data_IF_859144176341
#
_entry.id   IF_859144176341
#
_cell.length_a   1.000
_cell.length_b   1.000
_cell.length_c   1.000
_cell.angle_alpha   90.00
_cell.angle_beta   90.00
_cell.angle_gamma   90.00
#
_symmetry.space_group_name_H-M   'P 1'
#
loop_
_entity.id
_entity.type
_entity.pdbx_description
1 polymer ?
2 non-polymer ?
3 non-polymer ?
4 non-polymer ?
5 water ?
#
# COMPACT_ATOMS: atom_id res chain seq x y z
N UNK A 1 3.97 13.09 -18.24
CA UNK A 1 4.00 13.41 -16.78
C UNK A 1 3.00 14.53 -16.47
N UNK A 2 3.35 15.78 -16.82
CA UNK A 2 2.43 16.92 -16.82
C UNK A 2 0.91 16.68 -17.01
N UNK A 3 0.46 15.55 -17.54
CA UNK A 3 -1.00 15.37 -17.64
C UNK A 3 -1.58 14.63 -16.43
N UNK A 4 -0.77 14.45 -15.40
CA UNK A 4 -1.21 13.73 -14.22
C UNK A 4 -1.24 14.65 -13.02
N UNK A 5 -2.32 14.53 -12.25
CA UNK A 5 -2.43 15.23 -10.98
C UNK A 5 -2.77 14.27 -9.84
N UNK A 6 -2.34 14.63 -8.66
CA UNK A 6 -2.66 13.88 -7.47
C UNK A 6 -3.35 14.84 -6.53
N UNK A 7 -4.48 14.45 -5.96
CA UNK A 7 -5.10 15.27 -4.92
C UNK A 7 -5.35 14.42 -3.68
N UNK A 8 -5.21 15.01 -2.49
CA UNK A 8 -5.46 14.24 -1.27
C UNK A 8 -5.24 14.91 0.07
N UNK A 9 -5.48 14.13 1.12
CA UNK A 9 -5.25 14.54 2.49
C UNK A 9 -4.74 13.29 3.20
N UNK A 10 -3.75 13.44 4.08
CA UNK A 10 -3.17 12.28 4.72
C UNK A 10 -2.90 12.53 6.18
N UNK A 11 -2.53 11.49 6.89
CA UNK A 11 -2.22 11.65 8.31
C UNK A 11 -1.04 12.57 8.53
N UNK A 12 -0.25 12.86 7.49
CA UNK A 12 0.91 13.76 7.64
C UNK A 12 0.42 15.17 7.94
N UNK A 13 -0.76 15.53 7.46
CA UNK A 13 -1.26 16.89 7.68
C UNK A 13 -2.63 16.97 8.35
N UNK A 14 -3.34 15.87 8.48
CA UNK A 14 -4.68 15.88 9.06
C UNK A 14 -4.84 14.83 10.14
N UNK A 15 -5.81 15.05 11.02
CA UNK A 15 -6.13 14.14 12.10
C UNK A 15 -7.16 13.10 11.65
N UNK A 16 -7.26 12.02 12.40
CA UNK A 16 -8.16 10.89 12.15
C UNK A 16 -9.63 11.19 11.76
N UNK A 17 -10.08 12.44 12.00
CA UNK A 17 -11.50 12.87 11.72
C UNK A 17 -11.63 13.72 10.45
N UNK A 18 -10.62 14.53 10.20
CA UNK A 18 -10.51 15.18 8.91
C UNK A 18 -10.28 14.13 7.81
N UNK A 19 -9.77 12.93 8.14
CA UNK A 19 -9.54 11.87 7.14
C UNK A 19 -10.83 11.12 6.81
N UNK A 20 -11.57 10.79 7.86
CA UNK A 20 -12.89 10.13 7.81
C UNK A 20 -13.87 10.89 6.92
N UNK A 21 -14.01 12.17 7.16
CA UNK A 21 -14.88 12.99 6.33
C UNK A 21 -14.57 12.81 4.85
N UNK A 22 -13.29 13.00 4.52
CA UNK A 22 -12.82 12.94 3.16
C UNK A 22 -12.98 11.60 2.51
N UNK A 23 -13.03 10.56 3.32
CA UNK A 23 -13.16 9.22 2.81
C UNK A 23 -14.38 9.13 1.87
N UNK A 24 -14.28 8.35 0.79
CA UNK A 24 -15.39 8.14 -0.13
C UNK A 24 -16.08 6.86 0.25
N UNK A 25 -17.39 6.94 0.43
CA UNK A 25 -18.18 5.82 0.90
C UNK A 25 -18.41 4.75 -0.13
N UNK A 26 -18.64 5.18 -1.37
CA UNK A 26 -19.03 4.25 -2.42
C UNK A 26 -17.85 3.51 -3.07
N UNK A 27 -17.98 2.20 -3.19
CA UNK A 27 -16.98 1.37 -3.86
C UNK A 27 -16.79 1.85 -5.30
N UNK A 28 -17.74 2.60 -5.84
CA UNK A 28 -17.65 3.03 -7.21
C UNK A 28 -17.17 4.48 -7.35
N UNK A 29 -16.73 5.08 -6.25
CA UNK A 29 -16.35 6.50 -6.28
C UNK A 29 -15.35 6.86 -7.41
N UNK A 30 -14.36 6.00 -7.63
CA UNK A 30 -13.36 6.29 -8.65
C UNK A 30 -14.05 6.46 -10.00
N UNK A 31 -15.04 5.61 -10.28
CA UNK A 31 -15.80 5.71 -11.53
C UNK A 31 -16.63 7.00 -11.60
N UNK A 32 -17.39 7.30 -10.55
CA UNK A 32 -18.16 8.53 -10.56
C UNK A 32 -17.23 9.73 -10.83
N UNK A 33 -16.08 9.76 -10.18
CA UNK A 33 -15.16 10.88 -10.36
C UNK A 33 -14.78 11.05 -11.83
N UNK A 34 -14.45 9.95 -12.48
CA UNK A 34 -14.08 9.98 -13.89
C UNK A 34 -15.19 10.70 -14.70
N UNK A 35 -16.44 10.29 -14.53
CA UNK A 35 -17.53 10.91 -15.30
C UNK A 35 -17.73 12.38 -14.97
N UNK A 36 -17.91 12.66 -13.69
CA UNK A 36 -18.14 14.02 -13.20
C UNK A 36 -17.02 15.02 -13.50
N UNK A 37 -15.91 14.55 -14.05
CA UNK A 37 -14.83 15.46 -14.37
C UNK A 37 -14.27 15.22 -15.77
N UNK A 38 -14.88 14.30 -16.52
CA UNK A 38 -14.43 13.99 -17.86
C UNK A 38 -12.96 13.62 -17.93
N UNK A 39 -12.52 12.75 -17.01
CA UNK A 39 -11.12 12.36 -16.96
C UNK A 39 -10.80 11.26 -17.94
N UNK A 40 -9.54 11.20 -18.36
CA UNK A 40 -9.06 10.08 -19.15
C UNK A 40 -8.88 8.86 -18.22
N UNK A 41 -8.55 9.09 -16.94
CA UNK A 41 -8.40 8.01 -15.98
C UNK A 41 -8.27 8.48 -14.53
N UNK A 42 -8.41 7.53 -13.61
CA UNK A 42 -8.29 7.82 -12.21
C UNK A 42 -8.14 6.56 -11.38
N UNK A 43 -7.36 6.67 -10.31
CA UNK A 43 -7.18 5.57 -9.34
C UNK A 43 -7.45 6.19 -7.98
N UNK A 44 -8.24 5.52 -7.15
CA UNK A 44 -8.52 6.07 -5.82
C UNK A 44 -7.79 5.20 -4.81
N UNK A 45 -6.92 5.82 -4.03
CA UNK A 45 -6.16 5.13 -2.98
C UNK A 45 -6.63 5.65 -1.64
N UNK A 46 -7.32 4.83 -0.91
CA UNK A 46 -7.79 5.23 0.37
C UNK A 46 -7.57 4.20 1.50
N UNK A 47 -7.00 4.68 2.59
CA UNK A 47 -6.74 3.84 3.76
C UNK A 47 -7.13 4.64 4.99
N UNK A 48 -7.01 4.04 6.17
CA UNK A 48 -7.29 4.81 7.40
C UNK A 48 -6.41 6.06 7.51
N UNK A 49 -5.27 6.12 6.79
CA UNK A 49 -4.31 7.23 6.95
C UNK A 49 -4.13 8.14 5.72
N UNK A 50 -4.90 7.91 4.66
CA UNK A 50 -4.86 8.78 3.51
C UNK A 50 -6.09 8.59 2.64
N UNK A 51 -6.47 9.67 1.97
CA UNK A 51 -7.45 9.64 0.89
C UNK A 51 -6.81 10.43 -0.26
N UNK A 52 -6.49 9.72 -1.33
CA UNK A 52 -5.78 10.28 -2.45
C UNK A 52 -6.42 9.89 -3.75
N UNK A 53 -6.56 10.86 -4.65
CA UNK A 53 -7.11 10.58 -5.99
C UNK A 53 -6.08 10.93 -7.03
N UNK A 54 -5.75 9.96 -7.88
CA UNK A 54 -4.85 10.15 -8.99
C UNK A 54 -5.71 10.28 -10.22
N UNK A 55 -5.48 11.31 -11.01
CA UNK A 55 -6.29 11.53 -12.20
C UNK A 55 -5.47 11.79 -13.44
N UNK A 56 -5.90 11.21 -14.54
CA UNK A 56 -5.25 11.45 -15.79
C UNK A 56 -6.19 12.35 -16.61
N UNK A 57 -5.64 13.42 -17.15
CA UNK A 57 -6.41 14.36 -17.94
C UNK A 57 -7.33 15.31 -17.20
N UNK A 58 -7.08 15.58 -15.93
CA UNK A 58 -8.00 16.41 -15.12
C UNK A 58 -7.88 17.85 -15.43
N UNK A 59 -6.87 18.11 -16.22
CA UNK A 59 -5.99 19.09 -15.66
C UNK A 59 -6.21 20.55 -15.47
N UNK A 60 -7.30 21.09 -15.97
CA UNK A 60 -7.59 22.44 -15.60
C UNK A 60 -8.50 22.38 -14.35
N UNK A 61 -8.87 21.17 -13.92
CA UNK A 61 -9.78 20.99 -12.78
C UNK A 61 -9.13 20.31 -11.58
N UNK A 62 -7.82 20.46 -11.43
CA UNK A 62 -7.09 19.86 -10.33
C UNK A 62 -7.56 20.40 -8.98
N UNK A 63 -7.58 21.72 -8.83
CA UNK A 63 -8.04 22.30 -7.57
C UNK A 63 -9.46 21.84 -7.23
N UNK A 64 -10.29 21.67 -8.26
CA UNK A 64 -11.67 21.18 -8.07
C UNK A 64 -11.68 19.79 -7.53
N UNK A 65 -10.79 18.98 -8.08
CA UNK A 65 -10.67 17.60 -7.65
C UNK A 65 -10.37 17.62 -6.18
N UNK A 66 -9.50 18.53 -5.79
CA UNK A 66 -9.13 18.68 -4.40
C UNK A 66 -10.35 18.85 -3.51
N UNK A 67 -11.31 19.61 -4.01
CA UNK A 67 -12.54 19.94 -3.27
C UNK A 67 -13.45 18.82 -2.81
N UNK A 68 -13.59 17.71 -3.53
CA UNK A 68 -14.51 16.68 -3.03
C UNK A 68 -13.77 15.73 -2.13
N UNK A 69 -12.52 16.08 -1.84
CA UNK A 69 -11.79 15.35 -0.83
C UNK A 69 -11.92 16.20 0.45
N UNK A 70 -11.49 17.45 0.39
CA UNK A 70 -11.37 18.24 1.61
C UNK A 70 -10.88 19.66 1.30
N UNK A 71 -11.22 20.64 2.15
CA UNK A 71 -10.83 22.05 1.92
C UNK A 71 -9.34 22.31 2.11
N UNK A 72 -8.64 21.38 2.77
CA UNK A 72 -7.19 21.46 2.93
C UNK A 72 -6.41 20.40 2.09
N UNK A 73 -7.14 19.57 1.33
CA UNK A 73 -6.53 18.63 0.39
C UNK A 73 -5.44 19.35 -0.33
N UNK A 74 -4.35 18.66 -0.59
CA UNK A 74 -3.27 19.22 -1.37
C UNK A 74 -3.48 18.81 -2.81
N UNK A 75 -2.72 19.42 -3.70
CA UNK A 75 -2.75 19.11 -5.11
C UNK A 75 -1.32 18.98 -5.61
N UNK A 76 -0.99 17.84 -6.22
CA UNK A 76 0.32 17.63 -6.82
C UNK A 76 0.15 17.45 -8.33
N UNK A 77 1.11 17.97 -9.07
CA UNK A 77 1.10 17.86 -10.53
C UNK A 77 2.35 17.15 -11.03
N UNK A 78 2.19 16.44 -12.14
CA UNK A 78 3.30 15.81 -12.84
C UNK A 78 4.25 15.01 -12.01
N UNK A 79 5.54 15.30 -12.17
CA UNK A 79 6.61 14.66 -11.41
C UNK A 79 6.36 14.55 -9.89
N UNK A 80 5.93 15.63 -9.25
CA UNK A 80 5.64 15.61 -7.83
C UNK A 80 4.54 14.62 -7.50
N UNK A 81 3.52 14.51 -8.36
CA UNK A 81 2.41 13.61 -8.09
C UNK A 81 2.91 12.16 -8.11
N UNK A 82 3.66 11.83 -9.16
CA UNK A 82 4.24 10.50 -9.28
C UNK A 82 5.23 10.23 -8.15
N UNK A 83 6.02 11.23 -7.78
CA UNK A 83 6.99 11.04 -6.73
C UNK A 83 6.25 10.69 -5.44
N UNK A 84 5.18 11.40 -5.11
CA UNK A 84 4.39 11.07 -3.92
C UNK A 84 3.88 9.63 -3.97
N UNK A 85 3.34 9.21 -5.13
CA UNK A 85 2.90 7.80 -5.28
C UNK A 85 4.03 6.81 -5.00
N UNK A 86 5.21 7.09 -5.55
CA UNK A 86 6.36 6.23 -5.39
C UNK A 86 6.77 6.17 -3.88
N UNK A 87 6.61 7.30 -3.19
CA UNK A 87 6.95 7.37 -1.78
C UNK A 87 5.90 6.57 -0.97
N UNK A 88 4.63 6.66 -1.34
CA UNK A 88 3.57 5.89 -0.69
C UNK A 88 3.79 4.38 -0.88
N UNK A 89 4.01 3.94 -2.11
CA UNK A 89 4.20 2.51 -2.37
C UNK A 89 5.44 1.93 -1.70
N UNK A 90 6.44 2.78 -1.51
CA UNK A 90 7.70 2.36 -0.95
C UNK A 90 7.69 2.35 0.56
N UNK A 91 6.57 2.76 1.12
CA UNK A 91 6.37 2.81 2.56
C UNK A 91 6.84 4.08 3.22
N UNK A 92 7.29 5.07 2.44
CA UNK A 92 7.90 6.25 3.09
C UNK A 92 6.92 7.25 3.65
N UNK A 93 5.65 7.12 3.32
CA UNK A 93 4.65 8.04 3.85
C UNK A 93 3.85 7.42 4.98
N UNK A 94 4.27 6.26 5.44
CA UNK A 94 3.55 5.56 6.48
C UNK A 94 4.20 5.68 7.86
N UNK A 95 3.33 5.68 8.87
CA UNK A 95 3.77 5.79 10.27
C UNK A 95 4.71 4.67 10.61
N UNK A 96 4.31 3.47 10.21
CA UNK A 96 5.19 2.35 10.27
C UNK A 96 5.91 2.32 8.94
N UNK A 97 7.01 3.06 8.92
CA UNK A 97 7.81 3.23 7.74
C UNK A 97 8.16 1.91 7.16
N UNK A 98 7.88 1.77 5.87
CA UNK A 98 8.25 0.56 5.13
C UNK A 98 7.21 -0.56 5.20
N UNK A 99 6.09 -0.31 5.86
CA UNK A 99 5.11 -1.35 6.09
C UNK A 99 4.66 -2.03 4.78
N UNK A 100 4.44 -3.32 4.85
CA UNK A 100 3.99 -4.09 3.68
C UNK A 100 2.57 -3.77 3.24
N UNK A 101 1.71 -3.42 4.19
CA UNK A 101 0.30 -3.27 3.90
C UNK A 101 0.03 -2.20 2.83
N UNK A 102 0.67 -1.04 2.93
CA UNK A 102 0.41 0.06 2.01
C UNK A 102 0.72 -0.36 0.57
N UNK A 103 1.70 -1.24 0.38
CA UNK A 103 1.99 -1.71 -0.96
C UNK A 103 0.80 -2.55 -1.47
N UNK A 104 0.29 -3.40 -0.58
CA UNK A 104 -0.88 -4.20 -0.96
C UNK A 104 -2.02 -3.27 -1.28
N UNK A 105 -2.13 -2.18 -0.52
CA UNK A 105 -3.25 -1.26 -0.72
C UNK A 105 -3.13 -0.49 -2.04
N UNK A 106 -1.92 -0.10 -2.43
CA UNK A 106 -1.71 0.50 -3.76
C UNK A 106 -2.12 -0.48 -4.89
N UNK A 107 -1.77 -1.76 -4.74
CA UNK A 107 -2.11 -2.76 -5.74
C UNK A 107 -3.64 -2.91 -5.83
N UNK A 108 -4.33 -2.91 -4.69
CA UNK A 108 -5.79 -3.00 -4.67
C UNK A 108 -6.42 -1.78 -5.34
N UNK A 109 -5.92 -0.61 -5.03
CA UNK A 109 -6.35 0.58 -5.73
C UNK A 109 -6.22 0.35 -7.25
N UNK A 110 -5.06 -0.12 -7.73
CA UNK A 110 -4.85 -0.36 -9.16
C UNK A 110 -5.88 -1.36 -9.74
N UNK A 111 -6.09 -2.45 -9.02
CA UNK A 111 -7.10 -3.45 -9.44
C UNK A 111 -8.55 -2.95 -9.48
N UNK A 112 -8.93 -2.18 -8.48
CA UNK A 112 -10.28 -1.65 -8.44
C UNK A 112 -10.51 -0.77 -9.65
N UNK A 113 -9.55 0.08 -9.96
CA UNK A 113 -9.62 0.91 -11.14
C UNK A 113 -9.68 0.05 -12.41
N UNK A 114 -8.91 -1.03 -12.44
CA UNK A 114 -8.83 -1.86 -13.63
C UNK A 114 -10.20 -2.41 -13.92
N UNK A 115 -10.84 -2.84 -12.85
CA UNK A 115 -12.10 -3.52 -12.95
C UNK A 115 -13.32 -2.60 -13.10
N UNK A 116 -13.15 -1.30 -12.96
CA UNK A 116 -14.28 -0.36 -13.07
C UNK A 116 -14.20 0.46 -14.35
N UNK A 117 -13.04 0.29 -14.99
CA UNK A 117 -12.71 0.84 -16.30
C UNK A 117 -12.14 2.25 -16.25
N UNK A 118 -11.50 2.62 -15.13
CA UNK A 118 -11.05 4.02 -14.94
C UNK A 118 -9.54 4.16 -15.08
N UNK A 119 -8.91 3.11 -15.62
CA UNK A 119 -7.48 3.10 -15.93
C UNK A 119 -7.26 3.61 -17.34
N UNK A 120 -6.17 4.32 -17.57
CA UNK A 120 -5.74 4.65 -18.94
C UNK A 120 -4.31 4.18 -19.02
N UNK A 121 -3.70 4.21 -20.20
CA UNK A 121 -2.34 3.72 -20.36
C UNK A 121 -1.34 4.45 -19.47
N UNK A 122 -1.55 5.73 -19.29
CA UNK A 122 -0.64 6.48 -18.45
C UNK A 122 -0.66 5.99 -16.99
N UNK A 123 -1.84 5.80 -16.42
CA UNK A 123 -1.92 5.42 -15.02
C UNK A 123 -1.45 3.98 -14.88
N UNK A 124 -1.58 3.20 -15.95
CA UNK A 124 -1.10 1.84 -15.92
C UNK A 124 0.42 1.86 -15.75
N UNK A 125 1.10 2.66 -16.57
CA UNK A 125 2.54 2.82 -16.52
C UNK A 125 3.02 3.27 -15.14
N UNK A 126 2.43 4.35 -14.63
CA UNK A 126 2.79 4.89 -13.32
C UNK A 126 2.57 3.91 -12.15
N UNK A 127 1.37 3.36 -12.09
CA UNK A 127 1.04 2.42 -11.02
C UNK A 127 1.86 1.13 -11.12
N UNK A 128 1.97 0.59 -12.32
CA UNK A 128 2.82 -0.58 -12.50
C UNK A 128 4.24 -0.32 -11.97
N UNK A 129 4.77 0.85 -12.28
CA UNK A 129 6.11 1.12 -11.85
C UNK A 129 6.15 1.39 -10.36
N UNK A 130 5.09 1.99 -9.84
CA UNK A 130 5.01 2.25 -8.42
C UNK A 130 5.06 0.93 -7.64
N UNK A 131 4.29 -0.03 -8.11
CA UNK A 131 4.18 -1.34 -7.49
C UNK A 131 5.49 -2.12 -7.55
N UNK A 132 6.16 -2.11 -8.68
CA UNK A 132 7.39 -2.85 -8.80
C UNK A 132 8.47 -2.16 -7.98
N UNK A 133 8.35 -0.86 -7.81
CA UNK A 133 9.32 -0.12 -7.02
C UNK A 133 9.23 -0.44 -5.50
N UNK A 134 8.02 -0.44 -4.97
CA UNK A 134 7.74 -0.80 -3.60
C UNK A 134 8.33 -2.17 -3.25
N UNK A 135 8.14 -3.15 -4.14
CA UNK A 135 8.80 -4.46 -4.02
C UNK A 135 10.32 -4.38 -4.01
N UNK A 136 10.91 -3.68 -4.96
CA UNK A 136 12.36 -3.53 -5.03
C UNK A 136 12.93 -2.80 -3.81
N UNK A 137 12.26 -1.75 -3.35
CA UNK A 137 12.80 -0.98 -2.26
C UNK A 137 12.89 -1.85 -1.02
N UNK A 138 11.90 -2.73 -0.86
CA UNK A 138 11.82 -3.58 0.30
C UNK A 138 12.75 -4.78 0.21
N UNK A 139 13.18 -5.13 -1.00
CA UNK A 139 14.17 -6.18 -1.23
C UNK A 139 15.61 -5.65 -1.19
N UNK A 140 15.85 -4.49 -1.74
CA UNK A 140 17.18 -3.96 -1.89
C UNK A 140 17.63 -3.11 -0.73
N UNK A 141 16.68 -2.72 0.13
CA UNK A 141 17.03 -1.97 1.31
C UNK A 141 16.45 -2.64 2.53
N UNK A 142 16.67 -2.04 3.68
CA UNK A 142 16.18 -2.57 4.93
C UNK A 142 15.00 -1.78 5.47
N UNK A 143 14.34 -1.01 4.59
CA UNK A 143 13.19 -0.16 4.93
C UNK A 143 12.01 -0.94 5.60
N UNK A 144 11.88 -2.25 5.33
CA UNK A 144 10.77 -3.04 5.91
C UNK A 144 11.24 -4.20 6.80
N UNK A 145 12.42 -4.07 7.36
CA UNK A 145 12.95 -5.11 8.21
C UNK A 145 12.84 -4.71 9.66
N UNK A 146 12.53 -5.67 10.52
CA UNK A 146 12.48 -5.44 11.94
C UNK A 146 11.08 -5.20 12.40
N UNK A 147 10.72 -5.75 13.55
CA UNK A 147 9.36 -5.60 14.06
C UNK A 147 9.02 -4.17 14.50
N UNK A 148 7.95 -3.60 13.96
CA UNK A 148 7.54 -2.24 14.33
C UNK A 148 6.13 -2.11 14.89
N UNK A 149 5.57 -3.23 15.38
CA UNK A 149 4.34 -3.20 16.14
C UNK A 149 4.50 -4.15 17.32
N UNK A 150 3.61 -4.04 18.30
CA UNK A 150 3.65 -4.89 19.50
C UNK A 150 3.56 -6.40 19.17
N UNK A 151 2.72 -6.76 18.20
CA UNK A 151 2.53 -8.14 17.78
C UNK A 151 3.78 -8.72 17.16
N UNK A 152 4.31 -8.02 16.16
CA UNK A 152 5.54 -8.46 15.53
C UNK A 152 6.71 -8.43 16.51
N UNK A 153 6.73 -7.48 17.43
CA UNK A 153 7.80 -7.42 18.43
C UNK A 153 7.76 -8.64 19.34
N UNK A 154 6.56 -9.13 19.67
CA UNK A 154 6.40 -10.30 20.52
C UNK A 154 6.94 -11.51 19.79
N UNK A 155 6.76 -11.58 18.47
CA UNK A 155 7.34 -12.67 17.73
C UNK A 155 8.88 -12.63 17.72
N UNK A 156 9.48 -11.45 17.54
CA UNK A 156 10.93 -11.31 17.63
C UNK A 156 11.39 -11.74 18.97
N UNK A 157 10.71 -11.26 20.03
CA UNK A 157 11.16 -11.58 21.38
C UNK A 157 11.04 -13.08 21.64
N UNK A 158 9.95 -13.71 21.17
CA UNK A 158 9.71 -15.13 21.42
C UNK A 158 10.74 -15.96 20.70
N UNK A 159 11.01 -15.57 19.47
CA UNK A 159 12.04 -16.25 18.71
C UNK A 159 13.44 -16.14 19.36
N UNK A 160 13.77 -14.98 19.90
CA UNK A 160 15.04 -14.85 20.55
C UNK A 160 15.09 -15.67 21.86
N UNK A 161 13.98 -15.70 22.59
CA UNK A 161 13.95 -16.37 23.89
C UNK A 161 13.79 -17.85 23.77
N UNK A 162 13.08 -18.30 22.76
CA UNK A 162 12.71 -19.67 22.67
C UNK A 162 13.17 -20.41 21.43
N UNK A 163 13.53 -19.69 20.39
CA UNK A 163 13.89 -20.33 19.15
C UNK A 163 12.75 -20.48 18.17
N UNK A 164 12.67 -21.61 17.48
CA UNK A 164 11.63 -21.77 16.49
C UNK A 164 10.33 -21.92 17.20
N UNK A 165 9.29 -21.21 16.79
CA UNK A 165 8.01 -21.33 17.48
C UNK A 165 7.08 -22.46 16.98
N UNK A 166 7.41 -23.06 15.83
CA UNK A 166 6.46 -23.94 15.12
C UNK A 166 5.88 -25.07 15.95
N UNK A 167 6.67 -25.61 16.86
CA UNK A 167 6.29 -26.69 17.77
C UNK A 167 5.95 -26.20 19.20
N UNK A 168 5.76 -24.89 19.37
CA UNK A 168 5.47 -24.38 20.69
C UNK A 168 3.96 -24.22 20.92
N UNK A 169 3.57 -24.21 22.19
CA UNK A 169 2.18 -23.99 22.58
C UNK A 169 2.04 -22.62 23.21
N UNK A 170 1.02 -21.89 22.81
CA UNK A 170 0.77 -20.57 23.33
C UNK A 170 -0.39 -20.63 24.30
N UNK A 171 -0.24 -20.04 25.49
CA UNK A 171 -1.36 -19.91 26.42
C UNK A 171 -1.80 -18.44 26.47
N UNK A 172 -3.05 -18.17 26.16
CA UNK A 172 -3.55 -16.82 26.25
C UNK A 172 -4.48 -16.72 27.44
N UNK A 173 -4.18 -15.84 28.37
CA UNK A 173 -5.04 -15.67 29.56
C UNK A 173 -5.65 -14.27 29.56
N UNK A 174 -6.95 -14.21 29.39
CA UNK A 174 -7.66 -12.96 29.32
C UNK A 174 -7.97 -12.51 27.91
N UNK A 175 -8.73 -11.42 27.82
CA UNK A 175 -9.27 -10.93 26.56
C UNK A 175 -8.86 -9.50 26.22
N UNK A 176 -7.90 -8.91 26.92
CA UNK A 176 -7.44 -7.56 26.58
C UNK A 176 -7.04 -7.53 25.11
N UNK A 177 -7.42 -6.48 24.41
CA UNK A 177 -7.16 -6.34 22.96
C UNK A 177 -5.71 -6.47 22.53
N UNK A 178 -4.80 -5.89 23.29
CA UNK A 178 -3.39 -5.98 22.96
C UNK A 178 -2.96 -7.44 23.13
N UNK A 179 -3.59 -8.19 24.04
CA UNK A 179 -3.33 -9.62 24.19
C UNK A 179 -3.76 -10.39 22.95
N UNK A 180 -4.92 -10.03 22.44
CA UNK A 180 -5.45 -10.64 21.21
C UNK A 180 -4.49 -10.34 20.04
N UNK A 181 -4.02 -9.12 19.94
CA UNK A 181 -3.05 -8.75 18.88
C UNK A 181 -1.77 -9.59 18.95
N UNK A 182 -1.21 -9.71 20.13
CA UNK A 182 0.01 -10.51 20.29
C UNK A 182 -0.23 -11.97 19.91
N UNK A 183 -1.31 -12.54 20.38
CA UNK A 183 -1.61 -13.94 20.09
C UNK A 183 -1.77 -14.17 18.61
N UNK A 184 -2.52 -13.30 17.92
CA UNK A 184 -2.71 -13.41 16.44
C UNK A 184 -1.36 -13.35 15.67
N UNK A 185 -0.43 -12.52 16.13
CA UNK A 185 0.90 -12.45 15.51
C UNK A 185 1.65 -13.75 15.70
N UNK A 186 1.56 -14.34 16.91
CA UNK A 186 2.23 -15.58 17.18
C UNK A 186 1.64 -16.65 16.30
N UNK A 187 0.32 -16.72 16.24
CA UNK A 187 -0.39 -17.66 15.38
C UNK A 187 0.00 -17.51 13.92
N UNK A 188 0.15 -16.28 13.45
CA UNK A 188 0.48 -16.02 12.03
C UNK A 188 1.89 -16.44 11.72
N UNK A 189 2.76 -16.30 12.71
CA UNK A 189 4.13 -16.76 12.56
C UNK A 189 4.20 -18.29 12.39
N UNK A 190 3.40 -19.00 13.18
CA UNK A 190 3.33 -20.47 13.16
C UNK A 190 3.70 -21.09 14.53
N UNK A 191 2.66 -21.54 15.25
CA UNK A 191 2.81 -22.29 16.50
C UNK A 191 2.01 -23.61 16.43
N UNK A 192 2.23 -24.51 17.37
CA UNK A 192 1.57 -25.81 17.31
C UNK A 192 0.15 -25.79 17.86
N UNK A 193 -0.06 -25.13 18.97
CA UNK A 193 -1.36 -25.06 19.59
C UNK A 193 -1.50 -23.78 20.39
N UNK A 194 -2.74 -23.33 20.56
CA UNK A 194 -3.08 -22.15 21.35
C UNK A 194 -4.16 -22.56 22.37
N UNK A 195 -3.91 -22.31 23.64
CA UNK A 195 -4.85 -22.60 24.71
C UNK A 195 -5.37 -21.23 25.14
N UNK A 196 -6.67 -21.11 25.39
CA UNK A 196 -7.26 -19.85 25.76
C UNK A 196 -8.07 -19.97 27.06
N UNK A 197 -7.75 -19.15 28.04
CA UNK A 197 -8.40 -19.18 29.33
C UNK A 197 -8.88 -17.81 29.72
N UNK A 198 -10.02 -17.74 30.40
CA UNK A 198 -10.63 -16.51 30.84
C UNK A 198 -11.51 -16.77 32.05
N UNK A 199 -11.56 -15.83 32.99
CA UNK A 199 -12.41 -15.97 34.18
C UNK A 199 -13.90 -16.14 33.80
N UNK A 200 -14.28 -15.83 32.58
CA UNK A 200 -15.60 -16.12 32.05
C UNK A 200 -15.41 -17.07 30.88
N UNK A 201 -15.78 -18.32 31.05
CA UNK A 201 -15.53 -19.35 30.03
C UNK A 201 -15.99 -18.93 28.66
N UNK A 202 -17.11 -18.26 28.59
CA UNK A 202 -17.63 -17.90 27.28
C UNK A 202 -16.71 -16.90 26.54
N UNK A 203 -16.08 -15.98 27.26
CA UNK A 203 -15.10 -15.07 26.64
C UNK A 203 -14.00 -15.92 25.98
N UNK A 204 -13.60 -17.00 26.65
CA UNK A 204 -12.57 -17.91 26.17
C UNK A 204 -12.96 -18.66 24.92
N UNK A 205 -14.18 -19.17 24.91
CA UNK A 205 -14.68 -19.91 23.76
C UNK A 205 -14.63 -18.99 22.53
N UNK A 206 -15.01 -17.74 22.76
CA UNK A 206 -15.04 -16.76 21.71
C UNK A 206 -13.65 -16.51 21.12
N UNK A 207 -12.69 -16.21 21.97
CA UNK A 207 -11.35 -15.90 21.50
C UNK A 207 -10.67 -17.14 20.90
N UNK A 208 -10.84 -18.29 21.51
CA UNK A 208 -10.22 -19.48 20.95
C UNK A 208 -10.72 -19.67 19.53
N UNK A 209 -12.01 -19.39 19.32
CA UNK A 209 -12.58 -19.54 17.98
C UNK A 209 -11.84 -18.64 17.02
N UNK A 210 -11.68 -17.38 17.41
CA UNK A 210 -10.94 -16.40 16.62
C UNK A 210 -9.56 -16.90 16.25
N UNK A 211 -8.85 -17.33 17.26
CA UNK A 211 -7.47 -17.75 17.11
C UNK A 211 -7.28 -19.12 16.49
N UNK A 212 -8.35 -19.90 16.36
CA UNK A 212 -8.20 -21.28 15.91
C UNK A 212 -7.60 -22.18 16.98
N UNK A 213 -7.84 -21.83 18.24
CA UNK A 213 -7.29 -22.56 19.37
C UNK A 213 -8.35 -23.28 20.20
N UNK A 214 -7.96 -23.68 21.41
CA UNK A 214 -8.81 -24.46 22.28
C UNK A 214 -9.09 -23.66 23.54
N UNK A 215 -10.37 -23.54 23.88
CA UNK A 215 -10.79 -22.93 25.12
C UNK A 215 -10.52 -23.92 26.23
N UNK A 216 -9.89 -23.46 27.31
CA UNK A 216 -9.62 -24.33 28.45
C UNK A 216 -10.11 -23.71 29.72
N UNK A 217 -10.24 -24.50 30.77
CA UNK A 217 -10.75 -23.99 32.04
C UNK A 217 -9.71 -23.17 32.79
N UNK A 218 -10.18 -22.09 33.37
CA UNK A 218 -9.34 -21.13 34.05
C UNK A 218 -8.70 -21.73 35.30
N UNK A 219 -9.42 -22.67 35.91
CA UNK A 219 -9.07 -23.28 37.18
C UNK A 219 -8.08 -24.38 36.99
N UNK A 220 -7.81 -24.73 35.73
CA UNK A 220 -6.76 -25.69 35.44
C UNK A 220 -5.47 -24.97 34.96
N UNK A 221 -5.31 -23.70 35.34
CA UNK A 221 -4.15 -22.88 34.94
C UNK A 221 -2.78 -23.56 35.20
N UNK A 222 -2.63 -24.31 36.28
CA UNK A 222 -1.36 -24.95 36.57
C UNK A 222 -0.97 -25.93 35.49
N UNK A 223 -1.90 -26.79 35.08
CA UNK A 223 -1.61 -27.71 34.02
C UNK A 223 -1.38 -26.97 32.69
N UNK A 224 -2.10 -25.86 32.46
CA UNK A 224 -1.93 -25.09 31.21
C UNK A 224 -0.50 -24.58 31.09
N UNK A 225 -0.04 -23.94 32.15
CA UNK A 225 1.35 -23.52 32.29
C UNK A 225 2.31 -24.65 32.05
N UNK A 226 2.03 -25.82 32.60
CA UNK A 226 2.98 -26.90 32.47
C UNK A 226 3.19 -27.26 31.00
N UNK A 227 2.16 -27.12 30.19
CA UNK A 227 2.30 -27.50 28.82
C UNK A 227 2.53 -26.35 27.86
N UNK A 228 2.74 -25.14 28.36
CA UNK A 228 2.89 -24.01 27.44
C UNK A 228 4.31 -23.45 27.38
N UNK A 229 4.65 -22.82 26.28
CA UNK A 229 5.99 -22.22 26.17
C UNK A 229 5.95 -20.70 26.11
N UNK A 230 4.88 -20.15 25.58
CA UNK A 230 4.70 -18.73 25.62
C UNK A 230 3.32 -18.45 26.24
N UNK A 231 3.32 -17.56 27.22
CA UNK A 231 2.08 -17.17 27.92
C UNK A 231 1.85 -15.70 27.64
N UNK A 232 0.65 -15.38 27.16
CA UNK A 232 0.24 -14.03 26.88
C UNK A 232 -0.88 -13.74 27.88
N UNK A 233 -0.60 -12.86 28.82
CA UNK A 233 -1.54 -12.57 29.88
C UNK A 233 -2.06 -11.12 29.79
N UNK A 234 -3.36 -10.99 29.61
CA UNK A 234 -3.97 -9.71 29.39
C UNK A 234 -5.35 -9.67 30.03
N UNK A 235 -5.45 -10.01 31.30
CA UNK A 235 -6.77 -9.95 31.90
C UNK A 235 -7.22 -8.55 32.32
N UNK A 236 -8.52 -8.35 32.22
CA UNK A 236 -9.19 -7.11 32.55
C UNK A 236 -9.29 -6.85 34.06
N UNK A 237 -9.53 -7.88 34.87
CA UNK A 237 -9.63 -7.67 36.31
C UNK A 237 -8.26 -7.24 36.87
N UNK A 238 -8.29 -6.50 37.97
CA UNK A 238 -7.09 -5.94 38.58
C UNK A 238 -6.32 -6.86 39.50
N UNK A 239 -6.57 -8.15 39.46
CA UNK A 239 -5.85 -9.06 40.31
C UNK A 239 -4.84 -9.80 39.44
N UNK A 240 -3.67 -10.09 40.00
CA UNK A 240 -2.67 -10.87 39.29
C UNK A 240 -3.26 -12.27 39.05
N UNK A 241 -2.90 -12.90 37.96
CA UNK A 241 -3.41 -14.24 37.65
C UNK A 241 -2.33 -15.31 37.54
N UNK A 242 -1.08 -14.90 37.32
CA UNK A 242 0.05 -15.78 37.30
C UNK A 242 0.84 -15.60 38.57
N UNK A 243 0.81 -16.63 39.39
CA UNK A 243 1.48 -16.64 40.70
C UNK A 243 2.68 -17.52 40.78
N UNK A 244 3.64 -17.05 41.58
CA UNK A 244 4.84 -17.83 41.82
C UNK A 244 4.52 -19.32 42.08
N UNK A 245 3.68 -19.60 43.08
CA UNK A 245 3.38 -20.99 43.41
C UNK A 245 2.85 -21.81 42.26
N UNK A 246 2.00 -21.25 41.42
CA UNK A 246 1.46 -22.00 40.32
C UNK A 246 2.55 -22.36 39.30
N UNK A 247 3.43 -21.42 39.03
CA UNK A 247 4.52 -21.60 38.05
C UNK A 247 5.49 -22.68 38.52
N UNK A 248 5.90 -22.64 39.80
CA UNK A 248 6.78 -23.64 40.34
C UNK A 248 6.11 -25.01 40.25
N UNK A 249 4.85 -25.12 40.70
CA UNK A 249 4.10 -26.36 40.56
C UNK A 249 4.06 -26.78 39.08
N UNK A 250 3.75 -25.88 38.15
CA UNK A 250 3.66 -26.31 36.75
C UNK A 250 5.01 -26.88 36.28
N UNK A 251 6.12 -26.22 36.66
CA UNK A 251 7.43 -26.67 36.23
C UNK A 251 7.80 -28.03 36.88
N UNK A 252 7.50 -28.24 38.16
CA UNK A 252 7.83 -29.57 38.74
C UNK A 252 7.01 -30.65 38.06
N UNK A 253 5.82 -30.30 37.62
CA UNK A 253 4.96 -31.26 36.95
C UNK A 253 5.55 -31.84 35.67
N UNK A 254 6.23 -31.01 34.89
CA UNK A 254 6.75 -31.47 33.61
C UNK A 254 8.12 -32.16 33.65
N UNK A 255 8.17 -33.34 33.07
CA UNK A 255 9.41 -34.11 33.01
C UNK A 255 10.57 -33.46 32.26
N UNK A 256 10.26 -32.71 31.21
CA UNK A 256 11.29 -32.10 30.37
C UNK A 256 11.50 -30.59 30.64
N UNK A 257 12.75 -30.20 30.94
CA UNK A 257 13.12 -28.76 31.10
C UNK A 257 13.11 -28.08 29.71
N UNK A 258 12.46 -26.91 29.64
CA UNK A 258 12.47 -26.02 28.45
C UNK A 258 12.04 -24.61 28.93
N UNK A 259 12.56 -23.54 28.34
CA UNK A 259 12.20 -22.18 28.80
C UNK A 259 10.76 -21.78 28.55
N UNK A 260 10.19 -21.03 29.48
CA UNK A 260 8.83 -20.48 29.32
C UNK A 260 8.93 -18.95 29.26
N UNK A 261 8.32 -18.36 28.25
CA UNK A 261 8.28 -16.91 28.12
C UNK A 261 6.91 -16.41 28.50
N UNK A 262 6.84 -15.51 29.46
CA UNK A 262 5.54 -14.98 29.91
C UNK A 262 5.51 -13.50 29.56
N UNK A 263 4.53 -13.10 28.75
CA UNK A 263 4.39 -11.74 28.32
C UNK A 263 3.22 -11.12 29.06
N UNK A 264 3.51 -10.24 29.96
CA UNK A 264 2.50 -9.55 30.77
C UNK A 264 2.01 -8.27 30.12
N UNK A 265 0.83 -8.32 29.51
CA UNK A 265 0.25 -7.20 28.75
C UNK A 265 -0.64 -6.27 29.60
N UNK A 266 -1.05 -6.76 30.79
CA UNK A 266 -2.00 -6.07 31.67
C UNK A 266 -1.41 -5.01 32.56
N UNK A 267 -2.24 -4.08 32.94
CA UNK A 267 -1.85 -3.10 33.91
C UNK A 267 -3.10 -2.78 34.67
N UNK A 268 -3.13 -3.02 35.98
CA UNK A 268 -1.95 -3.49 36.72
C UNK A 268 -1.54 -4.87 36.21
N UNK A 269 -0.33 -5.26 36.59
CA UNK A 269 0.33 -6.47 36.10
C UNK A 269 -0.44 -7.75 36.40
N UNK A 270 -0.42 -8.66 35.46
CA UNK A 270 -1.03 -9.97 35.62
C UNK A 270 -0.07 -10.91 36.34
N UNK A 271 1.22 -10.62 36.24
CA UNK A 271 2.22 -11.53 36.77
C UNK A 271 2.76 -11.05 38.14
N UNK A 272 2.72 -11.96 39.11
CA UNK A 272 3.20 -11.70 40.45
C UNK A 272 4.69 -11.41 40.42
N UNK A 273 5.12 -10.41 41.19
CA UNK A 273 6.53 -10.10 41.30
C UNK A 273 7.25 -11.34 41.84
N UNK A 274 8.41 -11.64 41.31
CA UNK A 274 9.16 -12.85 41.68
C UNK A 274 9.04 -14.02 40.71
N UNK A 275 8.02 -14.01 39.86
CA UNK A 275 7.85 -15.10 38.90
C UNK A 275 9.08 -15.13 38.00
N UNK A 276 9.59 -13.95 37.71
CA UNK A 276 10.75 -13.77 36.86
C UNK A 276 12.04 -14.45 37.37
N UNK A 277 12.11 -14.72 38.68
CA UNK A 277 13.27 -15.35 39.27
C UNK A 277 13.18 -16.87 39.33
N UNK A 278 12.09 -17.45 38.83
CA UNK A 278 12.01 -18.91 38.80
C UNK A 278 12.91 -19.32 37.66
N UNK A 279 13.60 -20.41 37.87
CA UNK A 279 14.55 -20.94 36.91
C UNK A 279 13.81 -21.46 35.60
N UNK A 280 14.31 -21.15 34.40
CA UNK A 280 13.61 -21.50 33.12
C UNK A 280 12.45 -20.54 32.77
N UNK A 281 12.22 -19.53 33.57
CA UNK A 281 11.14 -18.59 33.30
C UNK A 281 11.67 -17.23 32.93
N UNK A 282 11.13 -16.70 31.86
CA UNK A 282 11.41 -15.34 31.47
C UNK A 282 10.14 -14.52 31.47
N UNK A 283 10.17 -13.35 32.09
CA UNK A 283 9.03 -12.45 32.08
C UNK A 283 9.36 -11.08 31.41
N UNK A 284 8.53 -10.68 30.44
CA UNK A 284 8.64 -9.41 29.73
C UNK A 284 7.28 -8.70 29.72
N UNK A 285 7.26 -7.40 29.47
CA UNK A 285 6.00 -6.65 29.46
C UNK A 285 5.69 -6.01 28.13
N UNK A 286 4.47 -5.44 28.09
CA UNK A 286 4.02 -4.67 26.97
C UNK A 286 5.03 -3.56 26.77
N UNK A 287 5.57 -3.01 27.84
CA UNK A 287 6.58 -1.95 27.68
C UNK A 287 7.83 -2.42 26.90
N UNK A 288 8.35 -3.60 27.23
CA UNK A 288 9.44 -4.23 26.52
C UNK A 288 9.12 -4.36 25.03
N UNK A 289 7.90 -4.78 24.69
CA UNK A 289 7.55 -4.81 23.29
C UNK A 289 7.60 -3.42 22.59
N UNK A 290 7.13 -2.37 23.26
CA UNK A 290 7.12 -1.03 22.69
C UNK A 290 8.56 -0.58 22.45
N UNK A 291 9.46 -0.90 23.38
CA UNK A 291 10.89 -0.62 23.21
C UNK A 291 11.47 -1.29 21.96
N UNK A 292 11.18 -2.57 21.75
CA UNK A 292 11.65 -3.28 20.58
C UNK A 292 11.16 -2.59 19.25
N UNK A 293 9.87 -2.34 19.20
CA UNK A 293 9.24 -1.71 18.04
C UNK A 293 9.85 -0.36 17.72
N UNK A 294 10.12 0.41 18.76
CA UNK A 294 10.69 1.75 18.61
C UNK A 294 12.13 1.67 18.08
N UNK A 295 12.93 0.73 18.57
CA UNK A 295 14.32 0.63 18.17
C UNK A 295 14.34 0.26 16.69
N UNK A 296 13.45 -0.67 16.32
CA UNK A 296 13.38 -1.12 14.95
C UNK A 296 12.85 -0.01 14.03
N UNK A 297 11.91 0.79 14.50
CA UNK A 297 11.37 1.86 13.69
C UNK A 297 12.45 2.90 13.41
N UNK A 298 13.18 3.27 14.47
CA UNK A 298 14.31 4.20 14.37
C UNK A 298 15.33 3.71 13.37
N UNK A 299 15.61 2.39 13.34
CA UNK A 299 16.53 1.81 12.37
C UNK A 299 15.97 1.84 10.91
N UNK A 300 14.71 1.46 10.73
CA UNK A 300 14.08 1.58 9.42
C UNK A 300 14.17 3.01 8.86
N UNK A 301 13.93 4.01 9.70
CA UNK A 301 14.01 5.39 9.27
C UNK A 301 15.37 5.72 8.67
N UNK A 302 16.44 5.11 9.15
CA UNK A 302 17.78 5.42 8.58
C UNK A 302 17.96 4.86 7.14
N UNK A 303 17.04 4.01 6.68
CA UNK A 303 17.10 3.55 5.31
C UNK A 303 16.37 4.47 4.32
N UNK A 304 15.69 5.49 4.82
CA UNK A 304 14.89 6.36 3.96
C UNK A 304 15.68 6.95 2.80
N UNK A 305 16.85 7.53 3.00
CA UNK A 305 17.60 8.08 1.84
C UNK A 305 17.96 7.08 0.74
N UNK A 306 18.29 5.85 1.10
CA UNK A 306 18.56 4.87 0.09
C UNK A 306 17.27 4.63 -0.76
N UNK A 307 16.11 4.61 -0.09
CA UNK A 307 14.84 4.43 -0.80
C UNK A 307 14.57 5.65 -1.69
N UNK A 308 14.80 6.85 -1.18
CA UNK A 308 14.60 8.05 -1.94
C UNK A 308 15.49 8.07 -3.21
N UNK A 309 16.68 7.46 -3.15
CA UNK A 309 17.57 7.43 -4.33
C UNK A 309 16.94 6.51 -5.37
N UNK A 310 16.46 5.37 -4.91
CA UNK A 310 15.75 4.45 -5.80
C UNK A 310 14.61 5.16 -6.53
N UNK A 311 13.86 5.95 -5.77
CA UNK A 311 12.73 6.69 -6.28
C UNK A 311 13.07 7.69 -7.41
N UNK A 312 14.09 8.52 -7.22
CA UNK A 312 14.53 9.48 -8.25
C UNK A 312 14.98 8.71 -9.51
N UNK A 313 15.58 7.55 -9.34
CA UNK A 313 16.02 6.78 -10.49
C UNK A 313 14.78 6.33 -11.24
N UNK A 314 13.83 5.78 -10.50
CA UNK A 314 12.61 5.31 -11.10
C UNK A 314 11.76 6.41 -11.74
N UNK A 315 11.80 7.61 -11.17
CA UNK A 315 11.10 8.73 -11.77
C UNK A 315 11.63 9.04 -13.16
N UNK A 316 12.93 9.04 -13.30
CA UNK A 316 13.51 9.30 -14.62
C UNK A 316 13.06 8.23 -15.59
N UNK A 317 12.99 6.97 -15.15
CA UNK A 317 12.56 5.90 -16.05
C UNK A 317 11.10 6.07 -16.52
N UNK A 318 10.17 6.22 -15.59
CA UNK A 318 8.78 6.39 -15.94
C UNK A 318 8.57 7.65 -16.78
N UNK A 319 9.38 8.66 -16.53
CA UNK A 319 9.27 9.89 -17.28
C UNK A 319 9.48 9.56 -18.78
N UNK A 320 10.58 8.90 -19.09
CA UNK A 320 10.80 8.48 -20.47
C UNK A 320 9.66 7.58 -20.95
N UNK A 321 9.12 6.72 -20.07
CA UNK A 321 8.02 5.81 -20.49
C UNK A 321 6.81 6.57 -20.97
N UNK A 322 6.41 7.52 -20.16
CA UNK A 322 5.30 8.37 -20.46
C UNK A 322 5.57 9.20 -21.75
N UNK A 323 6.81 9.64 -21.97
CA UNK A 323 7.14 10.35 -23.22
C UNK A 323 6.93 9.45 -24.47
N UNK A 324 7.45 8.22 -24.40
CA UNK A 324 7.27 7.26 -25.50
C UNK A 324 5.78 7.06 -25.74
N UNK A 325 5.02 7.04 -24.66
CA UNK A 325 3.57 6.90 -24.77
C UNK A 325 2.97 8.06 -25.59
N UNK A 326 3.33 9.27 -25.22
CA UNK A 326 2.79 10.42 -25.89
C UNK A 326 3.27 10.46 -27.33
N UNK A 327 4.53 10.05 -27.60
CA UNK A 327 5.03 10.03 -28.98
C UNK A 327 4.14 9.11 -29.79
N UNK A 328 3.79 7.98 -29.20
CA UNK A 328 3.02 6.95 -29.87
C UNK A 328 1.61 7.42 -30.12
N UNK A 329 1.04 8.06 -29.11
CA UNK A 329 -0.31 8.60 -29.25
C UNK A 329 -0.29 9.84 -30.19
N UNK A 330 0.79 10.61 -30.18
CA UNK A 330 0.88 11.79 -31.05
C UNK A 330 0.93 11.44 -32.55
N UNK A 331 1.72 10.43 -32.94
CA UNK A 331 1.77 9.98 -34.33
C UNK A 331 0.48 9.36 -34.86
N UNK A 332 -0.22 8.59 -34.04
CA UNK A 332 -1.42 7.90 -34.51
C UNK A 332 -2.54 8.91 -34.85
N UNK A 333 -2.66 9.94 -34.02
CA UNK A 333 -3.65 10.98 -34.22
C UNK A 333 -3.37 11.78 -35.50
N UNK A 334 -2.25 12.52 -35.48
CA UNK A 334 -1.69 13.23 -36.63
C UNK A 334 -1.89 12.44 -37.90
N UNK A 335 -1.59 11.16 -37.86
CA UNK A 335 -1.71 10.34 -39.04
C UNK A 335 -3.17 10.20 -39.47
N UNK A 336 -4.05 10.07 -38.49
CA UNK A 336 -5.45 9.98 -38.83
C UNK A 336 -5.86 11.36 -39.34
N UNK A 337 -5.29 12.42 -38.80
CA UNK A 337 -5.63 13.77 -39.27
C UNK A 337 -5.16 13.97 -40.75
N UNK A 338 -3.91 13.61 -41.03
CA UNK A 338 -3.34 13.77 -42.38
C UNK A 338 -3.88 12.80 -43.42
N UNK A 339 -4.22 11.57 -43.01
CA UNK A 339 -4.75 10.63 -43.99
C UNK A 339 -6.16 11.02 -44.45
N UNK A 340 -6.92 11.68 -43.59
CA UNK A 340 -8.27 12.14 -43.91
C UNK A 340 -8.26 13.31 -44.94
N UNK A 341 -7.23 14.16 -44.89
CA UNK A 341 -6.99 15.19 -45.92
C UNK A 341 -6.51 14.54 -47.19
N UNK A 342 -5.64 13.54 -47.03
CA UNK A 342 -5.13 12.77 -48.15
C UNK A 342 -6.27 12.13 -48.88
N UNK A 343 -7.15 11.45 -48.14
CA UNK A 343 -8.28 10.76 -48.77
C UNK A 343 -9.20 11.79 -49.49
N UNK A 344 -9.73 12.75 -48.74
CA UNK A 344 -10.56 13.83 -49.29
C UNK A 344 -9.96 14.38 -50.58
N UNK A 345 -8.69 14.77 -50.51
CA UNK A 345 -8.01 15.34 -51.67
C UNK A 345 -7.78 14.35 -52.83
N UNK A 346 -7.61 13.06 -52.51
CA UNK A 346 -7.45 11.95 -53.51
C UNK A 346 -8.54 11.84 -54.62
N UNK A 347 -9.79 11.65 -54.22
CA UNK A 347 -10.89 11.83 -55.16
C UNK A 347 -10.59 12.98 -56.19
N UNK A 348 -10.35 14.18 -55.67
CA UNK A 348 -10.49 15.40 -56.50
C UNK A 348 -9.49 15.57 -57.62
N UNK A 349 -8.22 15.28 -57.38
CA UNK A 349 -7.32 15.31 -58.50
C UNK A 349 -7.88 14.36 -59.56
N UNK A 350 -8.78 13.44 -59.15
CA UNK A 350 -9.21 12.41 -60.08
C UNK A 350 -9.93 13.11 -61.27
N UNK A 351 -10.95 13.93 -60.96
CA UNK A 351 -11.56 14.90 -61.89
C UNK A 351 -10.51 15.93 -62.51
N UNK A 352 -9.99 15.69 -63.73
CA UNK A 352 -8.66 16.23 -64.26
C UNK A 352 -8.59 17.62 -65.07
N UNK A 353 -7.55 17.86 -65.91
CA UNK A 353 -7.40 19.17 -66.65
C UNK A 353 -7.60 18.56 -67.99
N UNK A 354 -8.59 17.72 -67.88
CA UNK A 354 -9.36 17.14 -68.90
C UNK A 354 -10.62 18.00 -68.84
N UNK A 355 -11.28 18.44 -69.92
CA UNK A 355 -10.92 18.41 -71.35
C UNK A 355 -9.44 18.38 -71.69
N UNK A 361 -0.37 2.82 -59.98
CA UNK A 361 -1.25 3.75 -59.29
C UNK A 361 -0.73 5.14 -58.71
N UNK A 362 -0.47 6.42 -59.05
CA UNK A 362 0.40 7.37 -58.23
C UNK A 362 -0.20 7.95 -56.85
N UNK A 363 -1.00 7.04 -56.26
CA UNK A 363 -1.32 6.64 -54.85
C UNK A 363 -0.63 6.76 -53.52
N UNK A 364 0.62 7.05 -53.36
CA UNK A 364 1.75 6.74 -54.17
C UNK A 364 2.60 7.81 -53.66
N UNK A 365 2.59 8.89 -54.44
CA UNK A 365 3.52 9.95 -54.23
C UNK A 365 3.03 10.54 -52.91
N UNK A 366 1.71 10.63 -52.79
CA UNK A 366 1.04 11.15 -51.59
C UNK A 366 0.99 10.23 -50.41
N UNK A 367 1.11 8.91 -50.62
CA UNK A 367 1.25 8.04 -49.48
C UNK A 367 2.67 8.40 -48.98
N UNK A 368 3.68 8.52 -49.87
CA UNK A 368 5.04 8.98 -49.45
C UNK A 368 5.02 10.40 -48.86
N UNK A 369 4.36 11.31 -49.57
CA UNK A 369 4.34 12.71 -49.13
C UNK A 369 3.60 12.80 -47.78
N UNK A 370 2.51 12.05 -47.67
CA UNK A 370 1.73 11.98 -46.45
C UNK A 370 2.57 11.43 -45.25
N UNK A 371 3.34 10.37 -45.50
CA UNK A 371 4.21 9.80 -44.46
C UNK A 371 5.22 10.87 -44.02
N UNK A 372 5.76 11.60 -44.99
CA UNK A 372 6.71 12.66 -44.74
C UNK A 372 6.07 13.73 -43.86
N UNK A 373 4.89 14.17 -44.26
CA UNK A 373 4.12 15.16 -43.50
C UNK A 373 3.82 14.72 -42.10
N UNK A 374 3.38 13.48 -41.93
CA UNK A 374 3.12 12.93 -40.60
C UNK A 374 4.35 13.01 -39.66
N UNK A 375 5.50 12.55 -40.13
CA UNK A 375 6.77 12.60 -39.37
C UNK A 375 7.13 14.07 -39.02
N UNK A 376 7.07 14.95 -40.02
CA UNK A 376 7.32 16.38 -39.81
C UNK A 376 6.42 16.94 -38.74
N UNK A 377 5.11 16.75 -38.89
CA UNK A 377 4.17 17.31 -37.92
C UNK A 377 4.22 16.75 -36.51
N UNK A 378 4.40 15.45 -36.36
CA UNK A 378 4.46 14.84 -35.04
C UNK A 378 5.64 15.42 -34.25
N UNK A 379 6.77 15.58 -34.92
CA UNK A 379 7.93 16.08 -34.26
C UNK A 379 7.61 17.49 -33.75
N UNK A 380 7.05 18.34 -34.62
CA UNK A 380 6.71 19.71 -34.28
C UNK A 380 5.76 19.77 -33.08
N UNK A 381 4.82 18.87 -33.00
CA UNK A 381 3.91 18.85 -31.88
C UNK A 381 4.65 18.31 -30.66
N UNK A 382 5.81 17.69 -30.87
CA UNK A 382 6.61 17.13 -29.78
C UNK A 382 7.55 17.93 -28.80
N UNK A 383 8.48 18.88 -29.03
CA UNK A 383 8.98 19.83 -30.07
C UNK A 383 8.54 21.26 -29.66
N UNK A 384 7.47 21.30 -28.87
CA UNK A 384 7.14 22.41 -27.94
C UNK A 384 5.81 22.09 -27.20
N UNK A 385 5.83 22.18 -25.85
CA UNK A 385 4.91 21.33 -25.11
C UNK A 385 3.50 21.20 -24.72
N UNK A 386 3.45 20.38 -23.69
CA UNK A 386 2.28 19.58 -23.41
C UNK A 386 1.15 20.30 -22.73
N UNK A 387 1.48 21.24 -21.86
CA UNK A 387 0.51 22.27 -21.58
C UNK A 387 -0.40 22.43 -22.84
N UNK A 388 0.17 22.15 -24.04
CA UNK A 388 -0.44 22.35 -25.38
C UNK A 388 -0.71 21.11 -26.18
N UNK A 389 0.42 20.63 -26.69
CA UNK A 389 0.45 19.36 -27.29
C UNK A 389 -0.91 18.92 -26.81
N UNK A 390 -1.76 18.46 -27.71
CA UNK A 390 -3.12 18.05 -27.38
C UNK A 390 -4.07 18.99 -28.07
N UNK A 391 -3.95 20.27 -27.75
CA UNK A 391 -4.79 21.27 -28.39
C UNK A 391 -4.27 21.50 -29.79
N UNK A 392 -2.94 21.62 -29.93
CA UNK A 392 -2.34 21.83 -31.26
C UNK A 392 -2.65 20.55 -32.02
N UNK A 393 -2.56 19.45 -31.30
CA UNK A 393 -2.96 18.17 -31.83
C UNK A 393 -4.48 18.27 -32.04
N UNK A 394 -5.16 19.07 -31.21
CA UNK A 394 -6.62 19.33 -31.41
C UNK A 394 -6.82 20.26 -32.62
N UNK A 395 -6.20 21.42 -32.59
CA UNK A 395 -6.17 22.37 -33.71
C UNK A 395 -5.91 21.71 -35.09
N UNK A 396 -4.78 20.99 -35.26
CA UNK A 396 -4.52 20.28 -36.53
C UNK A 396 -5.73 19.45 -36.90
N UNK A 397 -6.22 18.76 -35.90
CA UNK A 397 -7.36 17.88 -36.13
C UNK A 397 -8.70 18.64 -36.40
N UNK A 398 -8.95 19.74 -35.71
CA UNK A 398 -10.16 20.49 -36.04
C UNK A 398 -9.97 20.99 -37.49
N UNK A 399 -8.85 21.67 -37.73
CA UNK A 399 -8.60 22.25 -39.05
C UNK A 399 -8.68 21.21 -40.18
N UNK A 400 -8.31 19.98 -39.92
CA UNK A 400 -8.35 18.93 -40.96
C UNK A 400 -9.74 18.47 -41.38
N UNK A 401 -10.65 18.42 -40.42
CA UNK A 401 -11.98 17.91 -40.71
C UNK A 401 -12.72 18.99 -41.52
N UNK A 402 -12.61 20.21 -41.03
CA UNK A 402 -13.26 21.35 -41.66
C UNK A 402 -12.58 21.77 -42.98
N UNK A 403 -11.39 22.40 -42.89
CA UNK A 403 -10.65 22.89 -44.06
C UNK A 403 -10.09 21.84 -45.03
N UNK A 404 -10.08 20.58 -44.58
CA UNK A 404 -9.45 19.51 -45.33
C UNK A 404 -10.17 18.99 -46.56
#
# INVERSE_FOLDING_TARGET
MEDLVSVGITHKEAEVEELEKARFESDEAVRDIVESFGLSGSVLLQTSNRVEVYASGARDRAEELGDLIHDDAWVKRGSEAVRHLFRVASGLESMMVGEQEILRQVKKAYDRAARLGTLDEALKIVFRRAINLGKRAREETRISEGAVSIGSAAVELAERELGSLHDKTVLVVGAGEMGKTVAKSLVDRGVRAVLVANRTYERAVELARDLGGEAVRFDELVDHLARSDVVVSATAAPHPVIHVDDVREALRKRDRRSPILIIDIANPRDVEEGVENIEDVEVRTIDDLRVIARENLERRRKEIPKVEKLIEEELSTVEEELEKLKERRLVADVAKSLHEIKDRELERALRRLKTGDPENVLQDFAEAYTKRLINVLTSAIMELPDEYRRAASRALRRASELNG
#
